data_IF_304822495606
#
_entry.id   IF_304822495606
#
_cell.length_a   1.000
_cell.length_b   1.000
_cell.length_c   1.000
_cell.angle_alpha   90.00
_cell.angle_beta   90.00
_cell.angle_gamma   90.00
#
_symmetry.space_group_name_H-M   'P 1'
#
loop_
_entity.id
_entity.type
_entity.pdbx_description
1 polymer ?
#
# COMPACT_ATOMS: atom_id res chain seq x y z
N UNK A 1 -10.74 -19.02 -20.19
CA UNK A 1 -10.46 -18.51 -19.08
C UNK A 1 -9.86 -16.78 -19.27
N UNK A 2 -10.51 -16.34 -19.07
CA UNK A 2 -9.68 -15.10 -19.30
C UNK A 2 -9.62 -14.17 -17.78
N UNK A 3 -8.76 -13.98 -17.10
CA UNK A 3 -8.78 -13.02 -15.85
C UNK A 3 -9.74 -11.76 -16.14
N UNK A 4 -10.84 -11.24 -15.48
CA UNK A 4 -11.66 -10.17 -15.12
C UNK A 4 -10.83 -8.97 -15.09
N UNK A 5 -10.78 -8.06 -15.67
CA UNK A 5 -10.66 -6.93 -14.91
C UNK A 5 -10.49 -6.21 -14.24
N UNK A 6 -9.40 -5.59 -13.52
CA UNK A 6 -9.13 -4.74 -12.57
C UNK A 6 -9.55 -3.33 -12.79
N UNK A 7 -11.25 -3.25 -12.31
CA UNK A 7 -11.62 -2.18 -12.98
C UNK A 7 -11.05 -1.02 -11.66
N UNK A 8 -9.82 -0.01 -12.15
CA UNK A 8 -10.34 1.24 -11.78
C UNK A 8 -9.99 2.03 -9.81
N UNK A 9 -9.28 0.45 -9.43
CA UNK A 9 -9.19 0.94 -7.92
C UNK A 9 -8.44 2.49 -7.62
N UNK A 10 -7.88 2.71 -8.70
CA UNK A 10 -6.70 4.43 -8.83
C UNK A 10 -8.10 5.90 -8.48
N UNK A 11 -9.21 5.54 -9.55
CA UNK A 11 -10.21 6.83 -9.18
C UNK A 11 -10.81 7.19 -8.22
N UNK A 12 -11.50 5.70 -7.14
CA UNK A 12 -11.86 6.03 -5.88
C UNK A 12 -10.40 6.35 -4.92
N UNK A 13 -9.66 5.63 -5.14
CA UNK A 13 -8.18 6.41 -3.69
C UNK A 13 -8.37 7.78 -4.25
N UNK A 14 -8.23 7.78 -5.26
CA UNK A 14 -7.70 9.71 -5.58
C UNK A 14 -8.70 10.40 -5.28
N UNK A 15 -10.01 10.55 -5.41
CA UNK A 15 -11.72 10.74 -4.51
C UNK A 15 -11.75 10.78 -3.33
N UNK A 16 -11.10 9.82 -2.61
CA UNK A 16 -11.14 10.28 -1.31
C UNK A 16 -10.31 10.25 -0.47
N UNK A 17 -8.90 11.06 -1.14
CA UNK A 17 -8.11 11.58 0.16
C UNK A 17 -8.64 13.50 -0.13
N UNK A 18 -9.22 13.76 1.73
CA UNK A 18 -9.09 14.69 1.79
C UNK A 18 -8.74 15.74 1.01
N UNK A 19 -8.86 16.71 0.28
CA UNK A 19 -8.40 17.86 -0.70
C UNK A 19 -7.37 19.06 0.67
N UNK A 20 -7.69 18.35 1.76
CA UNK A 20 -7.47 19.93 3.26
C UNK A 20 -6.19 19.28 4.09
N UNK A 21 -5.65 18.46 3.63
CA UNK A 21 -4.42 17.65 4.13
C UNK A 21 -3.04 16.92 3.27
N UNK A 22 -2.28 18.77 2.33
CA UNK A 22 -1.32 18.43 2.01
C UNK A 22 -0.28 18.33 2.53
N UNK A 23 -0.42 18.33 4.03
CA UNK A 23 0.68 18.10 5.00
C UNK A 23 0.62 16.51 4.99
N UNK A 24 -0.36 15.48 4.40
CA UNK A 24 0.28 13.62 4.66
C UNK A 24 1.07 13.78 2.88
N UNK A 25 0.52 14.30 2.00
CA UNK A 25 0.73 14.37 0.93
C UNK A 25 2.68 14.52 1.14
N UNK A 26 2.90 15.67 1.27
CA UNK A 26 4.52 15.79 1.24
C UNK A 26 5.64 14.88 2.71
N UNK A 27 4.69 14.75 3.47
CA UNK A 27 5.00 13.87 4.57
C UNK A 27 5.66 11.67 3.71
N UNK A 28 4.51 11.85 2.71
CA UNK A 28 4.35 10.69 1.98
C UNK A 28 5.36 10.85 1.27
N UNK A 29 5.83 12.12 0.92
CA UNK A 29 6.95 11.84 -0.69
C UNK A 29 8.33 12.30 0.00
N UNK A 30 8.34 12.17 0.89
CA UNK A 30 10.03 12.50 2.16
C UNK A 30 10.34 11.05 2.18
N UNK A 31 9.41 9.95 2.92
CA UNK A 31 9.49 8.51 3.42
C UNK A 31 9.80 7.93 1.80
N UNK A 32 9.08 8.04 1.32
CA UNK A 32 9.47 7.27 -0.35
C UNK A 32 10.68 6.67 -1.62
N UNK A 33 11.70 7.87 -0.84
CA UNK A 33 12.76 7.04 -1.64
C UNK A 33 13.56 6.17 -1.10
N UNK A 34 13.38 5.91 0.43
CA UNK A 34 13.51 4.83 1.21
C UNK A 34 12.99 3.39 0.52
N UNK A 35 11.48 3.47 0.96
CA UNK A 35 10.61 2.35 -0.02
C UNK A 35 11.05 2.37 -1.24
N UNK A 36 11.39 3.20 -1.98
CA UNK A 36 11.75 2.92 -3.60
C UNK A 36 12.89 2.01 -3.87
N UNK A 37 13.53 2.36 -2.97
CA UNK A 37 15.09 1.99 -2.91
C UNK A 37 14.12 -0.02 -2.35
N UNK A 38 14.03 -0.07 -1.47
CA UNK A 38 13.59 -1.11 -0.86
C UNK A 38 12.87 -1.87 -1.66
N UNK A 39 12.27 -1.35 -2.52
CA UNK A 39 11.52 -2.32 -3.44
C UNK A 39 12.03 -2.29 -4.74
N UNK A 40 13.06 -1.52 -5.58
CA UNK A 40 14.13 -2.04 -6.24
C UNK A 40 14.87 -3.04 -6.07
N UNK A 41 15.37 -3.10 -4.49
CA UNK A 41 16.29 -4.05 -4.05
C UNK A 41 16.19 -5.60 -3.97
N UNK A 42 14.22 -5.82 -3.88
CA UNK A 42 13.60 -6.60 -3.35
C UNK A 42 13.58 -7.12 -4.81
N UNK A 43 12.87 -6.14 -5.50
CA UNK A 43 12.84 -6.84 -7.13
C UNK A 43 13.74 -6.69 -8.19
N UNK A 44 15.18 -6.84 -7.59
CA UNK A 44 16.35 -7.14 -8.08
C UNK A 44 16.11 -5.82 -9.71
N UNK A 45 15.63 -4.88 -9.38
CA UNK A 45 15.39 -3.67 -10.63
C UNK A 45 16.63 -2.96 -10.37
N UNK A 46 17.30 -2.38 -10.93
CA UNK A 46 18.08 -1.64 -11.81
C UNK A 46 17.48 -0.04 -12.24
N UNK A 47 18.48 0.55 -11.53
CA UNK A 47 18.39 2.17 -12.65
C UNK A 47 18.33 2.00 -14.18
N UNK A 48 19.21 1.07 -14.86
CA UNK A 48 19.49 0.77 -15.92
C UNK A 48 18.07 0.35 -16.29
N UNK A 49 17.51 -0.62 -16.31
CA UNK A 49 16.09 -1.61 -16.27
C UNK A 49 15.08 -0.38 -16.47
N UNK A 50 14.92 0.74 -14.84
CA UNK A 50 14.07 1.66 -15.26
C UNK A 50 13.98 2.60 -16.46
N UNK A 51 15.45 2.56 -16.56
CA UNK A 51 15.94 3.98 -18.24
C UNK A 51 15.17 3.25 -18.90
N UNK A 52 15.98 2.05 -19.45
CA UNK A 52 15.20 1.30 -20.58
C UNK A 52 14.14 0.89 -20.78
N UNK A 53 13.19 0.77 -19.58
CA UNK A 53 11.69 0.78 -19.58
C UNK A 53 11.02 2.25 -19.82
N UNK A 54 12.24 3.34 -20.01
CA UNK A 54 11.43 4.47 -20.30
C UNK A 54 10.42 5.30 -18.79
N UNK A 55 10.59 4.37 -17.97
CA UNK A 55 10.33 4.74 -16.69
C UNK A 55 11.00 6.39 -15.80
N UNK A 56 12.64 6.11 -15.99
CA UNK A 56 12.85 7.43 -16.07
C UNK A 56 14.05 7.70 -17.01
N UNK A 57 14.37 9.54 -17.43
CA UNK A 57 14.88 10.05 -18.73
C UNK A 57 16.04 9.53 -18.42
N UNK A 58 16.71 9.28 -20.17
CA UNK A 58 18.18 8.37 -20.68
C UNK A 58 18.95 9.57 -19.81
N UNK A 59 18.86 11.38 -19.58
CA UNK A 59 19.77 12.27 -19.32
C UNK A 59 19.95 12.24 -17.99
N UNK A 60 18.67 11.75 -17.16
CA UNK A 60 19.30 11.90 -15.42
C UNK A 60 19.05 10.91 -14.90
N UNK A 61 18.92 9.17 -15.30
CA UNK A 61 19.42 8.24 -14.72
C UNK A 61 20.23 7.81 -13.92
N UNK A 62 21.52 8.66 -14.33
CA UNK A 62 22.54 8.38 -13.59
C UNK A 62 22.77 9.06 -12.21
N UNK A 63 21.79 10.29 -11.77
CA UNK A 63 21.61 11.05 -10.74
C UNK A 63 20.52 10.65 -10.22
N UNK A 64 19.31 9.39 -10.55
CA UNK A 64 18.25 9.36 -10.08
C UNK A 64 17.98 8.92 -8.36
N UNK A 65 19.23 8.83 -7.76
CA UNK A 65 19.18 8.68 -6.10
C UNK A 65 18.98 9.73 -5.62
N UNK A 66 19.96 10.84 -6.03
CA UNK A 66 20.77 12.04 -5.57
C UNK A 66 18.72 13.18 -6.08
N UNK A 67 18.31 12.81 -7.09
CA UNK A 67 16.89 13.06 -7.58
C UNK A 67 15.94 12.79 -6.90
N UNK A 68 15.84 11.68 -6.21
CA UNK A 68 14.93 10.46 -5.61
C UNK A 68 14.78 11.52 -3.82
N UNK A 69 15.94 11.47 -3.61
CA UNK A 69 16.42 12.46 -2.11
C UNK A 69 16.00 13.42 -2.12
N UNK A 70 16.50 13.94 -3.15
CA UNK A 70 15.97 16.06 -3.02
C UNK A 70 14.75 16.41 -3.66
N UNK A 71 13.81 15.06 -3.62
CA UNK A 71 12.44 15.13 -4.36
C UNK A 71 12.27 15.83 -5.62
N UNK A 72 13.40 15.91 -6.37
CA UNK A 72 13.30 16.56 -7.65
C UNK A 72 13.04 15.41 -8.97
N UNK A 73 11.44 14.35 -8.04
CA UNK A 73 10.70 13.70 -9.15
C UNK A 73 9.36 14.42 -9.73
N UNK A 74 9.23 14.84 -10.88
CA UNK A 74 7.86 14.79 -11.35
C UNK A 74 6.80 13.85 -10.64
N UNK A 75 5.14 14.08 -10.23
CA UNK A 75 4.28 13.83 -10.20
C UNK A 75 4.07 12.63 -11.30
N UNK A 76 4.47 13.16 -12.33
CA UNK A 76 3.98 11.73 -13.32
C UNK A 76 5.64 10.96 -13.12
N UNK A 77 6.46 11.27 -13.00
CA UNK A 77 7.61 10.37 -12.80
C UNK A 77 7.27 9.62 -11.87
N UNK A 78 6.69 9.90 -10.79
CA UNK A 78 6.65 8.98 -9.86
C UNK A 78 5.64 7.73 -9.70
N UNK A 79 4.67 8.13 -10.63
CA UNK A 79 3.21 7.28 -10.60
C UNK A 79 4.02 6.44 -11.55
N UNK A 80 5.08 6.74 -12.70
CA UNK A 80 5.32 5.33 -13.24
C UNK A 80 6.34 4.60 -12.63
N UNK A 81 7.29 5.18 -11.74
CA UNK A 81 7.94 4.33 -10.59
C UNK A 81 6.85 3.21 -10.32
N UNK A 82 5.91 4.45 -9.20
CA UNK A 82 5.34 3.22 -8.36
C UNK A 82 4.95 2.17 -9.23
N UNK A 83 3.97 2.47 -10.41
CA UNK A 83 3.27 1.58 -11.14
C UNK A 83 4.65 0.16 -11.67
N UNK A 84 5.78 0.93 -12.15
CA UNK A 84 6.33 -0.32 -12.49
C UNK A 84 6.96 -1.43 -11.97
N UNK A 85 7.36 -0.99 -10.84
CA UNK A 85 7.70 -1.49 -9.05
C UNK A 85 6.50 -1.95 -8.79
N UNK A 86 5.38 -1.96 -9.34
CA UNK A 86 4.02 -2.48 -8.81
C UNK A 86 3.75 -2.33 -6.95
N UNK A 87 4.01 -1.70 -6.58
CA UNK A 87 4.12 -0.68 -5.19
C UNK A 87 2.53 -0.57 -5.04
N UNK A 88 2.28 -1.40 -4.10
CA UNK A 88 1.01 -1.18 -3.00
C UNK A 88 0.40 0.21 -2.63
N UNK A 89 0.08 1.12 -3.23
CA UNK A 89 0.24 2.28 -2.34
C UNK A 89 -0.73 2.67 -0.93
N UNK A 90 -1.86 1.73 -0.52
CA UNK A 90 -2.30 1.51 0.70
C UNK A 90 -1.30 0.63 1.52
N UNK A 91 -0.60 -0.27 1.44
CA UNK A 91 0.43 -1.24 1.99
C UNK A 91 1.39 0.08 2.21
N UNK A 92 1.87 0.86 1.28
CA UNK A 92 2.92 2.08 1.17
C UNK A 92 2.87 3.33 2.23
N UNK A 93 1.60 3.64 2.24
CA UNK A 93 0.85 4.69 3.57
C UNK A 93 0.93 3.81 4.66
N UNK A 94 0.31 2.92 5.01
CA UNK A 94 0.56 1.43 6.13
C UNK A 94 1.83 2.11 6.53
N UNK A 95 2.99 1.44 5.92
CA UNK A 95 4.31 1.02 6.24
C UNK A 95 4.76 2.37 6.63
N UNK A 96 4.45 3.80 6.44
CA UNK A 96 5.08 4.53 5.99
C UNK A 96 4.53 5.88 7.20
N UNK A 97 3.41 6.03 6.76
CA UNK A 97 2.95 6.56 7.97
C UNK A 97 2.23 6.23 9.36
N UNK A 98 1.60 5.00 9.32
CA UNK A 98 1.12 4.39 10.74
C UNK A 98 2.13 3.44 11.27
N UNK A 99 2.80 2.91 10.55
CA UNK A 99 4.39 1.95 10.96
C UNK A 99 5.63 2.66 11.13
N UNK A 100 5.94 3.70 10.33
CA UNK A 100 6.87 4.54 10.61
C UNK A 100 8.54 4.25 9.35
N UNK A 101 7.99 2.89 9.02
CA UNK A 101 9.60 2.58 8.52
C UNK A 101 8.85 1.60 6.91
N UNK A 102 9.87 2.12 6.07
CA UNK A 102 9.83 0.97 4.83
C UNK A 102 10.31 0.04 5.05
N UNK A 103 10.59 -0.62 5.76
CA UNK A 103 11.33 -2.33 5.82
C UNK A 103 9.73 -3.15 6.08
N UNK A 104 8.83 -2.58 7.08
CA UNK A 104 7.46 -2.98 7.29
C UNK A 104 6.43 -2.84 5.91
N UNK A 105 7.02 -2.27 4.54
CA UNK A 105 6.32 -2.62 3.61
C UNK A 105 6.08 -4.12 3.47
N UNK A 106 7.47 -5.28 3.55
CA UNK A 106 7.62 -6.25 3.12
C UNK A 106 6.95 -7.37 3.80
N UNK A 107 6.49 -6.64 5.32
CA UNK A 107 5.67 -7.57 6.67
C UNK A 107 4.96 -8.26 5.96
N UNK A 108 4.41 -9.29 6.41
CA UNK A 108 3.36 -10.06 5.66
C UNK A 108 1.78 -9.53 6.79
N UNK A 109 1.97 -8.98 8.23
CA UNK A 109 1.45 -8.45 8.35
C UNK A 109 1.09 -6.93 7.41
N UNK A 110 2.01 -6.33 7.17
CA UNK A 110 1.31 -4.65 6.70
C UNK A 110 0.66 -5.27 5.50
N UNK A 111 0.89 -6.05 4.23
CA UNK A 111 0.60 -6.86 3.26
C UNK A 111 -0.94 -7.26 3.70
N UNK A 112 -0.96 -7.92 4.89
CA UNK A 112 -2.40 -8.14 5.31
C UNK A 112 -3.31 -7.37 6.09
N UNK A 113 -2.70 -5.91 6.48
CA UNK A 113 -3.56 -4.93 6.67
C UNK A 113 -4.05 -3.99 5.55
N UNK A 114 -3.26 -4.08 4.31
CA UNK A 114 -3.44 -3.65 3.34
C UNK A 114 -4.37 -4.09 2.78
N UNK A 115 -4.75 -5.51 2.39
CA UNK A 115 -5.93 -6.12 2.34
C UNK A 115 -7.19 -5.94 2.54
N UNK A 116 -7.16 -5.89 4.15
CA UNK A 116 -8.49 -5.70 4.75
C UNK A 116 -8.98 -3.80 5.12
N UNK A 117 -7.74 -3.35 4.76
CA UNK A 117 -8.30 -1.85 4.73
C UNK A 117 -8.87 -1.31 3.30
N UNK A 118 -8.45 -2.12 2.21
CA UNK A 118 -9.00 -1.88 0.80
C UNK A 118 -10.74 -2.29 0.76
N UNK A 119 -10.60 -3.37 1.70
CA UNK A 119 -11.80 -4.90 1.08
C UNK A 119 -12.74 -4.00 2.28
N UNK A 120 -12.29 -3.19 2.90
CA UNK A 120 -13.36 -2.47 4.42
C UNK A 120 -13.69 -1.18 3.59
N UNK A 121 -13.00 -0.40 3.15
CA UNK A 121 -13.13 0.75 2.15
C UNK A 121 -13.86 0.34 1.04
N UNK A 122 -13.72 -0.89 0.00
CA UNK A 122 -14.89 -0.83 -0.74
C UNK A 122 -16.50 -1.24 -0.46
N UNK A 123 -16.45 -1.85 1.14
CA UNK A 123 -17.41 -2.45 1.93
C UNK A 123 -18.34 -1.25 2.23
N UNK A 124 -17.64 -0.49 3.15
CA UNK A 124 -18.73 0.77 3.62
C UNK A 124 -18.70 1.66 2.59
N UNK A 125 -17.98 1.90 1.17
CA UNK A 125 -18.72 2.57 0.00
C UNK A 125 -19.71 2.21 -0.20
N UNK A 126 -20.00 0.62 -0.82
CA UNK A 126 -21.47 0.19 -1.18
C UNK A 126 -22.23 0.29 0.01
N UNK A 127 -22.26 0.08 1.55
CA UNK A 127 -23.14 0.43 2.54
C UNK A 127 -23.45 1.92 2.34
N UNK A 128 -22.43 2.85 2.26
CA UNK A 128 -22.67 4.19 2.63
C UNK A 128 -23.72 4.57 1.15
N UNK A 129 -23.64 4.03 0.34
CA UNK A 129 -24.78 4.33 -0.83
C UNK A 129 -26.36 3.75 -0.64
N UNK A 130 -26.24 2.38 0.53
CA UNK A 130 -27.39 2.56 1.36
C UNK A 130 -27.99 3.43 1.74
N UNK A 131 -27.21 4.40 2.71
CA UNK A 131 -27.89 5.23 3.68
C UNK A 131 -27.82 6.71 3.14
N UNK A 132 -28.05 6.65 1.41
CA UNK A 132 -28.21 8.03 0.66
C UNK A 132 -27.19 9.10 1.04
N UNK A 133 -25.99 8.38 1.08
CA UNK A 133 -24.54 9.29 1.58
C UNK A 133 -24.69 9.56 2.88
N UNK A 134 -25.53 9.54 3.57
CA UNK A 134 -25.66 10.10 5.28
C UNK A 134 -24.96 9.16 5.93
N UNK A 135 -23.43 9.51 6.02
CA UNK A 135 -22.62 8.57 6.80
C UNK A 135 -21.85 9.67 7.71
N UNK A 136 -21.83 9.62 9.36
CA UNK A 136 -21.37 10.22 10.22
C UNK A 136 -20.09 9.73 10.65
N UNK A 137 -18.93 10.41 10.29
CA UNK A 137 -17.02 9.83 10.86
C UNK A 137 -17.65 8.97 12.43
N UNK A 138 -17.36 7.86 12.72
CA UNK A 138 -17.36 7.02 13.87
C UNK A 138 -15.98 7.56 14.99
N UNK A 139 -16.38 7.71 16.24
CA UNK A 139 -15.58 7.87 17.04
C UNK A 139 -14.24 7.08 17.08
N UNK A 140 -12.86 8.07 17.34
CA UNK A 140 -12.05 6.84 17.25
C UNK A 140 -11.89 5.64 18.07
N UNK A 141 -12.30 5.42 19.27
CA UNK A 141 -12.46 5.04 19.90
C UNK A 141 -12.88 3.62 19.48
N UNK A 142 -14.25 3.49 18.99
CA UNK A 142 -15.62 2.69 18.24
C UNK A 142 -14.38 1.95 17.73
N UNK A 143 -13.46 2.97 16.39
CA UNK A 143 -12.85 2.41 15.27
C UNK A 143 -11.27 1.52 15.98
N UNK A 144 -10.82 1.65 16.86
CA UNK A 144 -10.10 1.00 17.53
C UNK A 144 -10.42 -0.17 18.10
N UNK A 145 -11.16 -0.27 19.06
CA UNK A 145 -12.18 -1.24 19.32
C UNK A 145 -12.61 -2.62 18.29
N UNK A 146 -13.07 -2.12 16.92
CA UNK A 146 -13.35 -2.71 15.61
C UNK A 146 -12.17 -3.76 15.33
N UNK A 147 -10.71 -2.74 15.16
CA UNK A 147 -9.67 -2.67 14.90
C UNK A 147 -8.78 -4.02 15.90
N UNK A 148 -9.16 -4.06 16.88
CA UNK A 148 -8.54 -4.65 18.10
C UNK A 148 -8.98 -6.23 17.35
N UNK A 149 -11.25 -6.18 17.36
CA UNK A 149 -11.71 -7.20 16.90
C UNK A 149 -10.83 -8.05 15.99
N UNK A 150 -10.71 -7.28 14.83
CA UNK A 150 -10.13 -7.87 13.72
C UNK A 150 -9.18 -8.20 13.81
N UNK A 151 -7.62 -8.09 14.63
CA UNK A 151 -6.36 -8.48 14.02
C UNK A 151 -6.77 -9.65 15.55
N UNK A 152 -7.22 -9.63 16.65
CA UNK A 152 -7.87 -10.60 16.85
C UNK A 152 -8.03 -12.13 16.17
N UNK A 153 -9.29 -12.07 15.43
CA UNK A 153 -9.90 -12.97 14.51
C UNK A 153 -8.87 -13.49 13.72
N UNK A 154 -8.06 -12.43 13.23
CA UNK A 154 -6.71 -12.69 12.30
C UNK A 154 -5.72 -14.01 12.74
N UNK A 155 -5.56 -13.53 14.24
CA UNK A 155 -4.34 -14.40 15.04
C UNK A 155 -4.80 -15.63 14.88
N UNK A 156 -5.84 -15.66 15.44
CA UNK A 156 -7.01 -16.74 15.83
C UNK A 156 -6.92 -17.56 14.69
N UNK A 157 -7.50 -17.31 13.53
CA UNK A 157 -6.88 -17.69 12.22
C UNK A 157 -5.63 -18.52 12.00
N UNK A 158 -5.16 -17.68 12.06
CA UNK A 158 -3.51 -18.25 11.52
C UNK A 158 -3.30 -18.94 12.88
N UNK A 159 -3.42 -18.81 14.08
CA UNK A 159 -2.84 -20.03 15.00
C UNK A 159 -3.37 -21.40 14.59
N UNK A 160 -5.19 -21.20 13.82
CA UNK A 160 -5.83 -22.64 13.40
C UNK A 160 -5.12 -23.30 12.05
N UNK A 161 -4.79 -22.58 11.00
CA UNK A 161 -4.02 -22.88 9.77
C UNK A 161 -2.51 -23.29 10.75
N UNK A 162 -1.88 -22.81 11.17
CA UNK A 162 -0.20 -23.55 11.50
C UNK A 162 -0.32 -24.66 12.60
N UNK A 163 -1.64 -25.00 13.26
CA UNK A 163 -2.42 -26.23 14.10
C UNK A 163 -2.55 -27.46 12.73
N UNK A 164 -3.30 -26.96 11.39
CA UNK A 164 -3.83 -27.81 10.64
C UNK A 164 -2.15 -28.52 10.03
N UNK A 165 -1.75 -27.51 9.71
CA UNK A 165 -0.05 -27.83 8.82
C UNK A 165 0.34 -28.64 9.57
N UNK A 166 0.50 -28.00 11.25
CA UNK A 166 1.23 -29.43 12.06
C UNK A 166 0.83 -30.94 11.99
N UNK A 167 -0.34 -30.87 11.58
CA UNK A 167 -0.88 -31.74 11.91
C UNK A 167 -0.34 -32.86 10.83
N UNK A 168 -1.19 -32.28 9.13
CA UNK A 168 -0.59 -33.00 8.12
C UNK A 168 0.63 -33.57 7.87
N UNK A 169 2.04 -32.80 8.56
CA UNK A 169 3.24 -33.00 8.71
C UNK A 169 3.88 -33.95 9.44
N UNK A 170 2.79 -34.90 10.21
CA UNK A 170 2.69 -35.93 11.25
C UNK A 170 1.66 -37.08 10.99
N UNK A 171 1.62 -36.54 9.62
CA UNK A 171 0.84 -37.81 8.80
C UNK A 171 1.89 -38.45 7.72
N UNK A 172 2.79 -38.06 7.64
CA UNK A 172 4.04 -38.10 6.53
C UNK A 172 5.16 -38.90 7.36
#
# INVERSE_FOLDING_TARGET
MRMSRSRDTWGVLMQMLPSNDYGSFLEIRLNYPGLIRAVMRDKRVTKTQLKDAKIIRKCTWRCFDDRLDRGDISAAEMERILRYLDINLVQASLALVCLGNADEYFEPTCETAALLAQALIVSLTQQVTLLDGNFNPLKQALCASIGERHASNLIEHQRRLSELQARDLSLD
#
